data_IF_061097671196
#
_entry.id   IF_061097671196
#
_cell.length_a   1.000
_cell.length_b   1.000
_cell.length_c   1.000
_cell.angle_alpha   90.00
_cell.angle_beta   90.00
_cell.angle_gamma   90.00
#
_symmetry.space_group_name_H-M   'P 1'
#
loop_
_entity.id
_entity.type
_entity.pdbx_description
1 polymer ?
#
# COMPACT_ATOMS: atom_id res chain seq x y z
N UNK A 1 -19.95 -6.52 7.02
CA UNK A 1 -17.95 -7.28 6.36
C UNK A 1 -18.35 -8.49 5.39
N UNK A 2 -19.51 -8.63 4.84
CA UNK A 2 -19.66 -9.71 3.99
C UNK A 2 -19.43 -8.83 2.15
N UNK A 3 -20.14 -7.46 2.09
CA UNK A 3 -20.44 -6.78 1.29
C UNK A 3 -19.19 -5.99 0.70
N UNK A 4 -18.26 -5.35 1.64
CA UNK A 4 -17.02 -4.88 1.32
C UNK A 4 -16.00 -5.88 1.01
N UNK A 5 -16.19 -7.37 1.30
CA UNK A 5 -15.44 -7.98 0.21
C UNK A 5 -15.76 -8.11 -0.59
N UNK A 6 -16.62 -7.88 -1.61
CA UNK A 6 -17.27 -8.22 -2.96
C UNK A 6 -16.40 -7.39 -3.61
N UNK A 7 -16.12 -6.45 -3.51
CA UNK A 7 -15.59 -5.34 -4.46
C UNK A 7 -13.84 -6.00 -4.82
N UNK A 8 -13.56 -6.45 -3.87
CA UNK A 8 -12.00 -6.94 -4.10
C UNK A 8 -11.67 -8.50 -4.37
N UNK A 9 -12.45 -9.00 -3.72
CA UNK A 9 -12.46 -10.35 -4.00
C UNK A 9 -13.08 -11.53 -5.63
N UNK A 10 -11.87 -11.91 -5.75
CA UNK A 10 -12.54 -13.18 -6.85
C UNK A 10 -12.03 -12.10 -8.00
N UNK A 11 -11.63 -11.33 -8.12
CA UNK A 11 -10.80 -10.77 -9.88
C UNK A 11 -9.28 -10.36 -9.38
N UNK A 12 -8.85 -10.13 -10.23
CA UNK A 12 -7.47 -10.01 -10.43
C UNK A 12 -7.26 -8.23 -11.00
N UNK A 13 -6.92 -8.03 -9.75
CA UNK A 13 -6.82 -6.33 -9.53
C UNK A 13 -5.10 -6.00 -9.76
N UNK A 14 -5.07 -4.97 -10.59
CA UNK A 14 -3.62 -3.77 -11.40
C UNK A 14 -3.76 -2.87 -9.95
N UNK A 15 -2.84 -3.07 -8.85
CA UNK A 15 -2.84 -1.92 -8.18
C UNK A 15 -1.44 -1.17 -8.63
N UNK A 16 -1.56 0.15 -8.10
CA UNK A 16 -0.25 1.17 -7.86
C UNK A 16 0.06 1.96 -6.31
N UNK A 17 1.00 1.57 -6.36
CA UNK A 17 1.90 1.50 -4.74
C UNK A 17 2.76 2.54 -4.44
N UNK A 18 2.85 3.36 -3.43
CA UNK A 18 4.20 4.51 -3.34
C UNK A 18 5.16 4.07 -1.85
N UNK A 19 6.21 3.86 -2.50
CA UNK A 19 7.34 3.92 -1.33
C UNK A 19 7.96 5.23 -1.25
N UNK A 20 7.38 5.40 0.00
CA UNK A 20 7.67 6.97 0.38
C UNK A 20 8.48 7.20 2.07
N UNK A 21 9.98 7.22 1.95
CA UNK A 21 10.50 7.17 3.49
C UNK A 21 11.32 8.56 3.13
N UNK A 22 10.87 8.95 4.68
CA UNK A 22 11.23 10.12 5.20
C UNK A 22 12.10 10.39 6.78
N UNK A 23 13.00 10.61 6.46
CA UNK A 23 13.63 10.51 8.26
C UNK A 23 14.22 9.28 9.03
N UNK A 24 14.60 8.63 7.77
CA UNK A 24 14.43 6.79 8.49
C UNK A 24 13.11 6.11 8.49
N UNK A 25 12.07 6.84 8.01
CA UNK A 25 10.95 5.89 8.31
C UNK A 25 9.99 6.28 7.30
N UNK A 26 9.34 4.87 6.90
CA UNK A 26 8.51 4.70 5.65
C UNK A 26 6.92 4.80 6.10
N UNK A 27 5.92 5.41 4.91
CA UNK A 27 4.47 6.17 4.96
C UNK A 27 4.17 4.78 4.60
N UNK A 28 2.89 4.21 5.93
CA UNK A 28 2.72 3.13 6.05
C UNK A 28 0.76 3.70 6.43
N UNK A 29 0.09 3.10 5.83
CA UNK A 29 -1.53 2.80 6.06
C UNK A 29 -2.00 1.86 6.90
N UNK A 30 -3.15 1.84 7.86
CA UNK A 30 -3.64 0.74 8.08
C UNK A 30 -4.64 0.40 7.73
N UNK A 31 -5.13 -0.80 7.39
CA UNK A 31 -6.53 -1.50 6.71
C UNK A 31 -7.06 -2.15 7.95
N UNK A 32 -8.09 -2.18 8.51
CA UNK A 32 -8.99 -2.61 10.02
C UNK A 32 -9.23 -4.21 8.61
N UNK A 33 -8.99 -4.79 9.32
CA UNK A 33 -9.83 -6.51 9.56
C UNK A 33 -9.69 -7.00 7.92
N UNK A 34 -8.19 -6.11 7.29
CA UNK A 34 -8.51 -6.36 5.69
C UNK A 34 -8.16 -7.88 6.01
N UNK A 35 -6.87 -8.78 6.61
CA UNK A 35 -6.67 -9.93 6.61
C UNK A 35 -6.94 -10.97 7.56
N UNK A 36 -7.93 -11.65 7.21
CA UNK A 36 -8.73 -12.52 8.20
C UNK A 36 -8.80 -12.06 8.96
N UNK A 37 -9.49 -10.98 9.54
CA UNK A 37 -10.19 -9.99 10.42
C UNK A 37 -9.20 -9.34 11.06
N UNK A 38 -8.02 -8.82 10.53
CA UNK A 38 -6.68 -8.65 11.38
C UNK A 38 -6.38 -7.07 10.59
N UNK A 39 -6.11 -6.51 11.88
CA UNK A 39 -5.33 -5.28 10.92
C UNK A 39 -3.98 -5.45 9.90
N UNK A 40 -3.91 -4.96 9.24
CA UNK A 40 -2.93 -4.95 8.00
C UNK A 40 -2.34 -3.57 7.24
N UNK A 41 -1.15 -3.41 7.82
CA UNK A 41 -0.25 -2.24 7.61
C UNK A 41 0.63 -2.65 6.05
N UNK A 42 0.41 -2.04 4.97
CA UNK A 42 1.17 -1.86 3.84
C UNK A 42 1.49 -0.39 3.39
N UNK A 43 2.04 -0.37 2.21
CA UNK A 43 2.54 1.04 1.77
C UNK A 43 1.38 2.35 0.99
N UNK A 44 1.01 3.10 1.48
CA UNK A 44 0.07 3.55 0.49
C UNK A 44 -0.29 3.34 -1.12
N UNK A 45 -1.90 2.94 -1.67
CA UNK A 45 -2.02 2.78 -2.95
C UNK A 45 -3.16 1.60 -3.09
N UNK A 46 -3.33 1.81 -4.32
CA UNK A 46 -4.71 0.77 -4.42
C UNK A 46 -4.97 0.14 -6.24
N UNK A 47 -6.10 0.57 -6.35
CA UNK A 47 -6.78 -0.28 -8.03
C UNK A 47 -6.44 1.12 -8.77
N UNK A 48 -5.83 0.69 -10.20
CA UNK A 48 -5.95 1.33 -10.86
C UNK A 48 -7.74 1.19 -11.78
N UNK A 49 -7.92 2.62 -12.16
CA UNK A 49 -9.18 2.68 -13.04
C UNK A 49 -8.92 2.63 -14.38
N UNK A 50 -9.86 1.88 -15.46
CA UNK A 50 -10.05 1.94 -16.19
C UNK A 50 -9.59 3.31 -16.83
N UNK A 51 -8.54 3.71 -18.16
CA UNK A 51 -8.48 4.74 -18.88
C UNK A 51 -7.55 5.86 -17.69
N UNK A 52 -7.31 5.54 -16.60
CA UNK A 52 -6.44 6.58 -15.86
C UNK A 52 -4.75 5.70 -15.93
N UNK A 53 -4.31 6.46 -16.06
CA UNK A 53 -2.15 6.51 -16.11
C UNK A 53 -2.15 6.05 -14.97
N UNK A 54 -0.80 4.95 -14.83
CA UNK A 54 -0.30 4.57 -13.51
C UNK A 54 -0.43 6.28 -12.77
N UNK A 55 0.51 6.86 -13.17
CA UNK A 55 0.64 8.06 -12.40
C UNK A 55 -0.32 9.13 -11.91
N UNK A 56 -0.75 8.84 -12.57
CA UNK A 56 -2.51 9.60 -11.95
C UNK A 56 -3.08 8.44 -11.16
N UNK A 57 -3.17 7.69 -10.95
CA UNK A 57 -3.81 6.24 -10.01
C UNK A 57 -3.10 6.51 -8.98
N UNK A 58 -1.60 6.56 -8.73
CA UNK A 58 -0.76 7.14 -7.78
C UNK A 58 -0.69 8.10 -7.06
N UNK A 59 -1.15 9.11 -7.70
CA UNK A 59 -1.17 10.45 -6.99
C UNK A 59 -2.92 10.59 -6.31
N UNK A 60 -3.90 9.81 -7.11
CA UNK A 60 -5.07 9.68 -6.52
C UNK A 60 -4.89 9.11 -4.95
N UNK A 61 -4.20 8.08 -4.98
CA UNK A 61 -4.36 7.36 -4.35
C UNK A 61 -3.87 7.37 -2.85
N UNK A 62 -2.46 8.63 -3.46
CA UNK A 62 -2.29 9.11 -2.11
C UNK A 62 -2.39 10.10 -1.40
N UNK A 63 -3.10 10.97 -2.45
CA UNK A 63 -4.32 12.11 -1.89
C UNK A 63 -5.52 10.97 -1.07
N UNK A 64 -5.92 10.27 -1.70
CA UNK A 64 -7.67 9.78 -0.64
C UNK A 64 -6.76 8.95 0.85
N UNK A 65 -6.02 8.04 0.51
CA UNK A 65 -5.93 7.30 1.62
C UNK A 65 -4.45 8.47 2.69
N UNK A 66 -3.90 9.09 2.55
CA UNK A 66 -2.80 10.35 3.31
C UNK A 66 -2.97 11.58 3.20
N UNK A 67 -3.80 12.24 2.91
CA UNK A 67 -4.00 13.65 2.53
C UNK A 67 -2.73 14.20 1.46
N UNK A 68 -1.32 13.46 1.78
CA UNK A 68 -0.30 13.97 1.13
C UNK A 68 -1.10 14.03 -0.96
N UNK A 69 -0.11 15.20 -0.90
CA UNK A 69 0.19 15.31 -2.38
C UNK A 69 2.05 14.70 -3.22
N UNK A 70 2.31 14.10 -3.98
CA UNK A 70 3.15 13.30 -4.09
C UNK A 70 3.55 13.53 -5.83
N UNK A 71 5.09 13.80 -5.69
CA UNK A 71 5.74 13.25 -7.41
C UNK A 71 6.08 11.50 -7.36
N UNK A 72 5.68 11.31 -8.24
CA UNK A 72 5.90 9.77 -8.68
C UNK A 72 7.42 9.68 -9.33
N UNK A 73 8.16 9.08 -8.74
CA UNK A 73 9.61 8.69 -9.32
C UNK A 73 9.36 7.50 -9.81
N UNK A 74 10.73 6.62 -9.66
CA UNK A 74 11.18 5.61 -10.58
C UNK A 74 10.21 4.55 -10.41
N UNK A 75 9.91 3.75 -11.53
CA UNK A 75 9.84 2.20 -11.19
C UNK A 75 10.34 1.29 -10.20
N UNK A 76 10.02 0.70 -8.78
CA UNK A 76 10.69 -0.31 -7.87
C UNK A 76 10.94 -1.27 -8.58
N UNK A 77 9.63 -2.19 -8.35
CA UNK A 77 9.18 -3.59 -8.48
C UNK A 77 7.68 -4.02 -9.06
N UNK A 78 7.57 -5.22 -9.19
CA UNK A 78 6.50 -5.76 -9.09
C UNK A 78 5.90 -6.49 -7.68
N UNK A 79 5.34 -7.24 -7.32
CA UNK A 79 4.84 -7.69 -6.58
C UNK A 79 3.41 -8.88 -6.51
N UNK A 80 3.59 -9.78 -6.97
CA UNK A 80 2.08 -10.60 -7.14
C UNK A 80 1.59 -10.76 -5.74
N UNK A 81 0.00 -10.10 -5.28
CA UNK A 81 -0.15 -10.93 -3.86
C UNK A 81 -1.41 -11.76 -3.98
N UNK A 82 -1.50 -12.52 -3.70
CA UNK A 82 -1.94 -13.77 -3.80
C UNK A 82 -2.23 -14.93 -2.96
N UNK A 83 -3.47 -13.75 -1.87
CA UNK A 83 -3.84 -14.39 -0.71
C UNK A 83 -5.39 -14.56 -1.00
N UNK A 84 -6.12 -15.47 -1.33
CA UNK A 84 -7.52 -16.39 -1.61
C UNK A 84 -8.28 -15.41 -0.55
N UNK A 85 -8.98 -14.37 -0.49
CA UNK A 85 -9.90 -14.12 -2.43
C UNK A 85 -9.42 -12.97 -2.62
N UNK A 86 -8.14 -12.33 -2.78
CA UNK A 86 -7.40 -11.34 -2.65
C UNK A 86 -6.14 -12.02 -4.01
N UNK A 87 -6.00 -11.52 -5.21
CA UNK A 87 -5.73 -11.36 -5.84
C UNK A 87 -5.37 -9.95 -6.91
N UNK A 88 -3.54 -9.48 -6.79
CA UNK A 88 -3.27 -8.69 -7.24
C UNK A 88 -1.93 -8.24 -7.78
N UNK A 89 -2.03 -7.58 -8.77
CA UNK A 89 -0.45 -7.09 -9.49
C UNK A 89 -0.32 -6.07 -9.22
N UNK A 90 0.72 -5.70 -8.35
CA UNK A 90 1.31 -4.29 -7.31
C UNK A 90 2.61 -4.07 -8.20
N UNK A 91 2.48 -2.93 -8.35
CA UNK A 91 3.37 -2.04 -9.32
C UNK A 91 4.06 -0.90 -8.37
N UNK A 92 4.88 -1.03 -7.46
CA UNK A 92 5.40 -0.16 -6.40
C UNK A 92 6.74 0.88 -7.39
N UNK A 93 6.30 1.96 -6.68
CA UNK A 93 7.06 3.17 -6.91
C UNK A 93 7.67 4.09 -6.12
N UNK A 94 8.83 4.91 -6.34
CA UNK A 94 9.33 5.50 -5.51
C UNK A 94 8.65 6.87 -5.71
N UNK A 95 8.20 7.14 -4.33
CA UNK A 95 7.35 8.92 -4.53
C UNK A 95 8.35 9.54 -3.42
N UNK A 96 7.81 10.94 -4.21
CA UNK A 96 8.05 12.12 -3.34
C UNK A 96 7.05 12.76 -2.78
N UNK A 97 7.01 13.01 -1.59
CA UNK A 97 6.09 13.97 -0.81
C UNK A 97 6.31 15.71 -1.13
N UNK A 98 5.53 16.06 -1.97
CA UNK A 98 5.60 17.88 -2.41
C UNK A 98 4.39 18.56 -2.08
N UNK A 99 3.46 18.02 -1.18
CA UNK A 99 2.76 18.63 -0.85
C UNK A 99 1.66 18.05 0.33
N UNK A 100 0.65 18.99 0.71
CA UNK A 100 -0.53 18.04 1.82
C UNK A 100 -0.37 17.99 3.01
N UNK A 101 -0.96 17.80 3.91
CA UNK A 101 -0.96 17.42 4.97
C UNK A 101 -1.29 16.25 5.64
N UNK A 102 -0.71 15.11 6.54
CA UNK A 102 -0.78 13.61 6.99
C UNK A 102 -2.25 13.72 7.50
N UNK A 103 -2.56 12.91 7.06
CA UNK A 103 -4.25 12.26 7.29
C UNK A 103 -4.79 11.49 7.15
N UNK A 104 -5.46 10.89 8.24
CA UNK A 104 -6.18 9.46 7.66
C UNK A 104 -7.97 9.82 6.77
N UNK A 105 -6.92 9.12 5.92
CA UNK A 105 -7.82 9.28 4.21
C UNK A 105 -9.15 8.40 4.53
N UNK A 106 -9.79 8.18 3.41
CA UNK A 106 -11.20 7.27 3.14
C UNK A 106 -10.56 6.39 1.50
N UNK A 107 -11.30 5.39 1.26
CA UNK A 107 -11.44 5.17 0.43
C UNK A 107 -12.84 5.08 -0.41
N UNK A 108 -13.09 5.97 -1.32
CA UNK A 108 -13.90 6.77 -2.25
C UNK A 108 -15.23 5.39 -2.68
N UNK A 109 -14.60 4.18 -3.30
CA UNK A 109 -15.18 3.01 -3.07
C UNK A 109 -16.09 2.70 -2.41
N UNK A 110 -15.66 2.67 -0.91
CA UNK A 110 -16.32 2.80 0.13
C UNK A 110 -17.47 3.43 1.13
N UNK A 111 -18.66 2.58 1.27
CA UNK A 111 -19.63 3.42 2.17
C UNK A 111 -18.76 4.37 3.45
N UNK A 112 -19.21 5.65 3.85
CA UNK A 112 -18.70 6.22 5.62
C UNK A 112 -18.24 4.94 6.56
N UNK A 113 -19.50 4.31 6.64
CA UNK A 113 -19.29 3.21 7.63
C UNK A 113 -18.73 2.08 7.44
N UNK A 114 -18.56 1.97 6.39
CA UNK A 114 -17.66 0.78 5.95
C UNK A 114 -15.99 0.83 5.88
N UNK A 115 -15.74 2.03 6.18
CA UNK A 115 -14.19 2.55 6.01
C UNK A 115 -13.08 1.12 6.66
N UNK A 116 -11.98 1.18 5.68
CA UNK A 116 -11.15 0.14 6.79
C UNK A 116 -9.93 1.28 6.87
N UNK A 117 -9.54 2.31 6.51
CA UNK A 117 -8.19 2.91 6.65
C UNK A 117 -8.24 3.24 8.52
N UNK A 118 -7.45 3.39 9.07
CA UNK A 118 -7.92 3.61 10.71
C UNK A 118 -6.49 4.40 11.24
N UNK A 119 -5.24 4.31 10.64
CA UNK A 119 -3.94 5.00 10.79
C UNK A 119 -3.43 4.98 9.54
N UNK A 120 -2.45 6.20 9.74
CA UNK A 120 -1.61 7.02 8.50
C UNK A 120 -0.38 7.52 9.42
N UNK A 121 1.07 6.71 8.83
CA UNK A 121 2.15 7.13 9.98
C UNK A 121 3.61 7.02 9.17
N UNK A 122 3.82 7.20 9.45
CA UNK A 122 5.73 7.25 8.77
C UNK A 122 6.12 6.26 10.67
N UNK A 123 6.49 5.08 9.81
CA UNK A 123 7.11 4.13 10.88
C UNK A 123 8.76 3.95 10.43
N UNK A 124 9.66 4.06 12.10
CA UNK A 124 10.70 3.59 11.90
C UNK A 124 11.18 2.21 11.67
N UNK A 125 12.38 1.73 11.72
CA UNK A 125 11.96 0.17 11.15
C UNK A 125 12.14 -0.68 12.34
N UNK A 126 12.61 -0.35 13.63
CA UNK A 126 12.06 -0.69 14.88
C UNK A 126 10.86 -1.00 15.04
N UNK A 127 9.80 -0.09 14.54
CA UNK A 127 8.38 0.39 15.05
C UNK A 127 7.85 -1.06 13.79
N UNK A 128 8.29 -0.53 12.54
CA UNK A 128 7.64 -1.58 11.07
C UNK A 128 7.99 -3.34 12.26
N UNK A 129 9.40 -4.00 12.79
CA UNK A 129 9.62 -4.52 13.23
C UNK A 129 8.98 -5.35 14.04
N UNK A 130 8.24 -4.68 15.18
CA UNK A 130 7.65 -4.52 15.96
C UNK A 130 5.93 -5.49 15.85
N UNK A 131 5.37 -5.07 14.40
CA UNK A 131 4.13 -5.43 13.94
C UNK A 131 4.45 -6.94 13.23
N UNK A 132 3.23 -7.72 13.39
CA UNK A 132 3.63 -9.23 13.52
C UNK A 132 3.65 -9.32 11.97
N UNK A 133 4.23 -10.40 11.70
CA UNK A 133 4.23 -10.63 9.98
C UNK A 133 2.82 -10.53 9.46
N UNK A 134 1.60 -11.62 9.98
CA UNK A 134 0.26 -11.50 9.63
C UNK A 134 -0.46 -10.24 9.45
N UNK A 135 0.06 -9.34 10.03
CA UNK A 135 -0.19 -7.81 9.83
C UNK A 135 0.52 -6.83 8.89
N UNK A 136 1.21 -7.05 7.87
CA UNK A 136 2.01 -6.26 7.49
C UNK A 136 2.18 -7.09 6.11
N UNK A 137 2.40 -5.84 5.05
CA UNK A 137 2.53 -6.47 3.89
C UNK A 137 3.84 -7.33 3.57
N UNK A 138 3.96 -8.50 2.96
CA UNK A 138 4.81 -9.45 2.76
C UNK A 138 6.03 -8.95 2.07
N UNK A 139 6.14 -7.28 1.73
CA UNK A 139 8.06 -6.83 0.88
C UNK A 139 8.34 -6.18 2.02
N UNK A 140 7.53 -6.08 3.45
CA UNK A 140 8.03 -5.63 4.66
C UNK A 140 8.72 -6.99 5.83
N UNK A 141 8.51 -7.50 4.94
CA UNK A 141 8.71 -9.06 6.27
C UNK A 141 10.13 -9.11 6.22
N UNK A 142 11.12 -9.09 5.53
CA UNK A 142 12.77 -9.11 5.76
C UNK A 142 13.46 -8.14 5.25
N UNK A 143 12.80 -6.72 6.13
CA UNK A 143 13.80 -5.80 5.39
C UNK A 143 14.95 -5.43 6.62
N UNK A 144 16.71 -5.26 6.28
CA UNK A 144 17.70 -4.62 6.72
C UNK A 144 17.66 -3.28 6.77
N UNK A 145 17.11 -3.05 6.40
CA UNK A 145 16.90 -1.47 5.94
C UNK A 145 15.76 -1.15 4.96
N UNK A 146 15.47 0.11 4.99
CA UNK A 146 14.67 0.97 3.91
C UNK A 146 15.47 0.99 2.38
N UNK A 147 16.46 1.01 2.18
CA UNK A 147 17.38 1.05 1.02
C UNK A 147 16.61 -0.20 0.30
N UNK A 148 16.57 -1.34 0.56
CA UNK A 148 16.22 -2.64 0.11
C UNK A 148 15.05 -2.76 -0.32
N UNK A 149 14.39 -1.32 -0.19
CA UNK A 149 13.11 -1.79 -1.03
C UNK A 149 13.57 -0.64 -2.64
N UNK A 150 14.27 0.07 -2.61
CA UNK A 150 15.28 0.63 -3.65
C UNK A 150 15.62 -0.08 -4.52
N UNK A 151 16.17 -1.23 -4.93
CA UNK A 151 16.98 -2.26 -5.31
C UNK A 151 15.74 -2.92 -6.15
N UNK A 152 16.12 -2.74 -7.79
CA UNK A 152 15.23 -3.24 -8.36
C UNK A 152 14.65 -4.67 -8.63
N UNK A 153 16.50 -5.36 -8.83
CA UNK A 153 16.07 -6.76 -8.92
C UNK A 153 16.25 -8.03 -7.91
N UNK A 154 15.67 -7.52 -6.67
CA UNK A 154 15.85 -8.74 -5.53
C UNK A 154 14.35 -8.71 -5.47
N UNK A 155 13.51 -8.59 -6.51
CA UNK A 155 11.90 -8.53 -5.68
C UNK A 155 10.57 -9.31 -6.38
N UNK A 156 11.06 -9.62 -7.37
CA UNK A 156 10.75 -11.16 -8.64
C UNK A 156 10.20 -12.02 -7.58
N UNK A 157 9.76 -12.18 -6.47
CA UNK A 157 9.61 -13.01 -5.58
C UNK A 157 8.90 -13.79 -4.90
N UNK A 158 7.92 -14.43 -5.12
CA UNK A 158 7.17 -15.45 -4.72
C UNK A 158 6.44 -16.39 -5.74
N UNK A 159 7.65 -15.97 -6.79
CA UNK A 159 6.81 -16.78 -8.45
C UNK A 159 7.07 -18.08 -8.17
N UNK A 160 7.18 -18.78 -6.87
CA UNK A 160 7.92 -20.39 -6.56
C UNK A 160 7.14 -20.67 -5.09
#
# INVERSE_FOLDING_TARGET
>A
MEETNQFYTNKLRVRVCGICVQNNALLLVCHRGLMNGRDFWAPPGGGLIFGESIRAGLKREFTEETGLEIKPGRFLFLNEFLQPPLHALELFFEVEQTGGTLTIGTDPDLPTDAQLITDVKFLTLPELKAIPLPEKHSILHELVNFDDLFIPHHRFLNLF
#
